data_IF_465190776911
#
_entry.id   IF_465190776911
#
_cell.length_a   1.000
_cell.length_b   1.000
_cell.length_c   1.000
_cell.angle_alpha   90.00
_cell.angle_beta   90.00
_cell.angle_gamma   90.00
#
_symmetry.space_group_name_H-M   'P 1'
#
loop_
_entity.id
_entity.type
_entity.pdbx_description
1 polymer ?
#
# COMPACT_ATOMS: atom_id res chain seq x y z
N UNK A 1 -6.24 19.94 37.17
CA UNK A 1 -4.87 19.03 36.76
C UNK A 1 -4.80 18.75 38.47
N UNK A 2 -4.67 17.90 38.86
CA UNK A 2 -3.96 17.01 39.96
C UNK A 2 -2.58 16.66 39.64
N UNK A 3 -1.78 17.88 40.38
CA UNK A 3 0.46 17.34 40.54
C UNK A 3 -0.01 15.95 40.01
N UNK A 4 0.35 15.02 39.23
CA UNK A 4 0.88 14.18 39.28
C UNK A 4 1.91 14.12 40.55
N UNK A 5 1.87 13.11 41.50
CA UNK A 5 3.44 13.32 42.26
C UNK A 5 4.47 12.65 41.41
N UNK A 6 6.04 13.65 41.82
CA UNK A 6 6.42 12.71 40.81
C UNK A 6 7.08 11.40 41.13
N UNK A 7 6.99 11.10 42.18
CA UNK A 7 6.68 9.36 42.28
C UNK A 7 5.61 8.59 42.04
N UNK A 8 4.78 9.01 40.92
CA UNK A 8 3.75 8.56 39.75
C UNK A 8 4.62 8.65 38.88
N UNK A 9 5.24 9.33 38.52
CA UNK A 9 5.84 9.84 36.58
C UNK A 9 7.40 8.85 36.95
N UNK A 10 7.02 8.09 35.36
CA UNK A 10 8.45 7.13 35.14
C UNK A 10 8.59 8.08 33.56
N UNK A 11 9.63 8.15 33.19
CA UNK A 11 10.51 9.06 32.34
C UNK A 11 10.44 7.98 31.35
N UNK A 12 10.34 8.51 29.90
CA UNK A 12 10.14 7.61 28.64
C UNK A 12 11.43 6.84 28.25
N UNK A 13 12.41 7.33 28.76
CA UNK A 13 13.86 6.81 28.32
C UNK A 13 14.09 5.56 29.12
N UNK A 14 13.28 5.55 30.27
CA UNK A 14 13.54 4.89 31.58
C UNK A 14 12.57 3.19 31.27
N UNK A 15 11.81 3.46 30.74
CA UNK A 15 11.30 2.18 30.44
C UNK A 15 12.18 1.28 29.40
N UNK A 16 11.37 0.14 29.75
CA UNK A 16 12.18 -0.80 28.99
C UNK A 16 11.93 -1.26 27.49
N UNK A 17 12.75 -1.37 26.31
CA UNK A 17 13.04 -1.48 25.03
C UNK A 17 11.82 -1.78 24.60
N UNK A 18 10.96 -2.87 25.06
CA UNK A 18 9.85 -2.99 24.68
C UNK A 18 8.63 -2.47 24.48
N UNK A 19 8.63 -1.73 25.43
CA UNK A 19 7.54 -0.56 26.20
C UNK A 19 8.04 0.83 24.70
N UNK A 20 9.16 1.06 25.38
CA UNK A 20 9.55 2.07 24.45
C UNK A 20 9.24 2.05 22.75
N UNK A 21 9.02 0.62 22.12
CA UNK A 21 8.73 0.25 20.65
C UNK A 21 7.60 0.13 20.45
N UNK A 22 6.38 -0.30 21.88
CA UNK A 22 5.26 -0.50 21.55
C UNK A 22 4.67 1.08 21.24
N UNK A 23 5.58 2.16 22.30
CA UNK A 23 5.09 3.54 21.77
C UNK A 23 5.36 4.07 20.18
N UNK A 24 6.69 3.68 20.32
CA UNK A 24 6.70 4.06 18.57
C UNK A 24 5.90 3.89 17.73
N UNK A 25 5.52 2.29 17.10
CA UNK A 25 4.50 2.18 16.75
C UNK A 25 2.98 2.52 16.86
N UNK A 26 2.94 3.23 17.68
CA UNK A 26 1.58 3.84 17.98
C UNK A 26 1.85 5.89 17.41
N UNK A 27 2.85 6.12 16.75
CA UNK A 27 3.23 7.37 16.90
C UNK A 27 3.56 8.15 18.26
N UNK A 28 3.90 7.22 19.12
CA UNK A 28 4.14 8.35 20.25
C UNK A 28 6.08 8.00 21.01
N UNK A 29 7.04 7.96 20.21
CA UNK A 29 7.96 7.57 20.27
C UNK A 29 8.60 9.14 20.70
N UNK A 30 9.58 9.25 21.78
CA UNK A 30 10.31 10.10 22.34
C UNK A 30 10.65 11.10 21.33
N UNK A 31 10.93 10.94 19.83
CA UNK A 31 11.45 11.72 19.04
C UNK A 31 10.13 12.53 18.24
N UNK A 32 8.84 11.85 18.33
CA UNK A 32 7.62 12.14 17.61
C UNK A 32 6.59 13.11 18.16
N UNK A 33 6.95 12.90 20.08
CA UNK A 33 6.69 13.48 21.06
C UNK A 33 6.50 15.04 21.60
N UNK A 34 6.13 16.05 21.10
CA UNK A 34 6.09 17.17 21.30
C UNK A 34 5.08 17.84 22.52
N UNK A 35 5.10 19.62 22.33
CA UNK A 35 4.28 20.03 23.38
C UNK A 35 2.82 20.23 22.66
N UNK A 36 2.97 19.73 20.96
CA UNK A 36 1.35 19.94 19.87
C UNK A 36 0.77 18.86 19.59
N UNK A 37 1.74 17.28 20.12
CA UNK A 37 0.87 16.62 20.36
C UNK A 37 -0.29 15.94 20.55
N UNK A 38 -1.42 15.65 20.49
CA UNK A 38 -2.58 15.66 20.92
C UNK A 38 -2.52 14.39 22.12
N UNK A 39 -2.01 14.21 23.02
CA UNK A 39 -2.06 13.50 24.35
C UNK A 39 -3.59 12.83 24.75
N UNK A 40 -4.74 14.07 24.53
CA UNK A 40 -5.86 13.40 24.78
C UNK A 40 -6.86 12.58 23.83
N UNK A 41 -6.22 12.03 23.62
CA UNK A 41 -6.93 10.88 21.72
C UNK A 41 -6.20 9.35 22.88
N UNK A 42 -6.91 8.95 23.72
CA UNK A 42 -6.09 7.56 23.74
C UNK A 42 -5.66 6.78 22.74
N UNK A 43 -4.68 5.71 22.90
CA UNK A 43 -4.07 4.85 22.43
C UNK A 43 -4.12 3.75 22.87
N UNK A 44 -4.19 2.82 22.37
CA UNK A 44 -4.76 1.58 22.95
C UNK A 44 -3.55 -0.05 22.16
N UNK A 45 -2.56 -0.05 22.77
CA UNK A 45 -1.39 -1.51 22.22
C UNK A 45 -1.64 -2.44 23.08
N UNK A 46 -1.33 -3.48 22.62
CA UNK A 46 -1.46 -4.59 23.46
C UNK A 46 -0.16 -5.26 23.84
N UNK A 47 0.32 -5.97 24.77
CA UNK A 47 0.88 -6.69 24.95
C UNK A 47 1.18 -8.68 24.90
N UNK A 48 1.85 -9.17 24.29
CA UNK A 48 1.84 -10.81 24.18
C UNK A 48 1.92 -11.27 26.02
N UNK A 49 1.22 -12.36 25.59
CA UNK A 49 1.58 -13.11 27.43
C UNK A 49 3.19 -13.74 27.56
N UNK A 50 3.66 -13.69 26.93
CA UNK A 50 5.28 -14.04 26.84
C UNK A 50 5.86 -12.87 27.00
N UNK A 51 5.53 -12.04 27.02
CA UNK A 51 6.16 -10.31 26.41
C UNK A 51 6.35 -9.33 28.00
N UNK A 52 5.27 -10.08 28.50
CA UNK A 52 4.53 -9.79 30.10
C UNK A 52 5.72 -8.92 31.03
N UNK A 53 6.69 -10.38 31.00
CA UNK A 53 8.05 -9.92 32.20
C UNK A 53 8.94 -9.06 31.91
N UNK A 54 8.91 -8.47 30.52
CA UNK A 54 9.55 -7.88 30.28
C UNK A 54 9.11 -6.20 29.98
N UNK A 55 8.13 -6.50 30.73
CA UNK A 55 7.82 -4.94 30.64
C UNK A 55 7.26 -4.30 31.78
N UNK A 56 7.90 -2.54 31.93
CA UNK A 56 7.23 -2.17 33.29
C UNK A 56 5.78 -1.55 32.85
N UNK A 57 4.97 -1.59 32.56
CA UNK A 57 3.67 -1.28 32.36
C UNK A 57 2.85 -2.55 32.98
N UNK A 58 2.83 -3.85 32.38
CA UNK A 58 1.62 -4.46 32.47
C UNK A 58 2.14 -5.73 33.37
N UNK A 59 1.03 -6.22 33.87
CA UNK A 59 0.50 -6.61 35.27
C UNK A 59 0.62 -5.70 36.96
N UNK A 60 1.35 -4.93 37.21
CA UNK A 60 1.19 -4.30 38.21
C UNK A 60 2.02 -2.94 38.15
N UNK A 61 1.67 -1.74 37.78
CA UNK A 61 2.83 -0.40 37.74
C UNK A 61 2.96 0.24 38.87
N UNK A 62 4.28 0.51 38.80
CA UNK A 62 4.39 1.18 40.20
C UNK A 62 4.36 2.94 40.10
N UNK A 63 4.19 2.63 38.70
CA UNK A 63 3.94 4.59 38.06
C UNK A 63 2.79 4.53 37.00
N UNK A 64 1.86 5.48 37.04
CA UNK A 64 0.52 5.74 36.31
C UNK A 64 0.78 6.75 34.97
N UNK A 65 1.80 7.29 35.13
CA UNK A 65 1.98 8.84 34.10
C UNK A 65 3.47 8.29 33.22
N UNK A 66 3.76 8.65 32.27
CA UNK A 66 4.47 8.70 31.57
C UNK A 66 5.06 9.99 30.63
N UNK A 67 6.21 10.65 31.33
CA UNK A 67 6.91 11.52 30.80
C UNK A 67 7.79 11.67 29.39
N UNK A 68 7.70 12.29 28.54
CA UNK A 68 8.59 12.42 27.56
C UNK A 68 9.67 13.47 27.63
N UNK A 69 11.04 13.33 26.66
CA UNK A 69 12.03 14.30 27.20
C UNK A 69 11.75 16.12 26.70
N UNK A 70 10.09 16.02 25.93
CA UNK A 70 9.87 17.00 25.46
C UNK A 70 8.95 18.01 26.88
N UNK A 71 8.68 17.09 27.78
CA UNK A 71 7.97 17.72 28.98
C UNK A 71 6.80 16.97 28.90
N UNK A 72 6.12 16.78 27.65
CA UNK A 72 4.81 16.32 27.83
C UNK A 72 4.51 15.12 28.23
N UNK A 73 3.22 14.87 29.14
CA UNK A 73 2.59 13.91 29.82
C UNK A 73 1.72 12.74 29.67
N UNK A 74 1.13 11.86 29.94
CA UNK A 74 -0.01 11.03 29.22
C UNK A 74 0.09 10.57 30.63
N UNK A 75 -0.75 10.15 31.22
CA UNK A 75 -1.92 8.58 31.96
C UNK A 75 -2.12 7.86 31.34
N UNK A 76 -1.60 6.35 31.82
CA UNK A 76 -2.21 5.03 31.32
C UNK A 76 -2.58 4.45 31.82
N UNK A 77 -3.46 3.31 31.70
CA UNK A 77 -4.21 2.09 32.54
C UNK A 77 -4.05 0.89 31.63
N UNK A 78 -3.98 -0.19 32.45
CA UNK A 78 -4.25 -1.58 32.53
C UNK A 78 -5.43 -2.08 32.21
N UNK A 79 -6.30 -2.16 30.94
CA UNK A 79 -7.18 -2.45 31.00
C UNK A 79 -7.08 -4.30 30.53
N UNK A 80 -7.79 -5.20 31.59
CA UNK A 80 -7.76 -6.66 31.15
C UNK A 80 -9.11 -6.85 30.27
N UNK A 81 -8.47 -7.12 28.73
CA UNK A 81 -9.01 -7.35 27.55
C UNK A 81 -9.17 -8.88 27.76
N UNK A 82 -9.92 -9.33 27.94
CA UNK A 82 -10.80 -10.60 27.69
C UNK A 82 -9.93 -11.22 26.78
N UNK A 83 -8.85 -10.61 25.55
CA UNK A 83 -8.51 -11.12 25.07
C UNK A 83 -6.90 -12.27 25.09
N UNK A 84 -7.51 -13.11 26.27
CA UNK A 84 -6.84 -14.23 26.79
C UNK A 84 -6.42 -15.24 25.40
N UNK A 85 -7.33 -15.15 24.69
CA UNK A 85 -7.42 -16.00 23.28
C UNK A 85 -6.49 -15.26 21.96
N UNK A 86 -6.34 -14.08 21.72
CA UNK A 86 -6.12 -13.55 20.39
C UNK A 86 -5.09 -13.98 19.80
N UNK A 87 -4.78 -14.20 18.37
CA UNK A 87 -4.26 -14.88 17.51
C UNK A 87 -3.06 -14.01 17.08
N UNK A 88 -1.63 -13.81 17.28
CA UNK A 88 -1.07 -13.12 17.07
C UNK A 88 -0.41 -13.68 15.49
N UNK A 89 -1.23 -12.94 14.65
CA UNK A 89 -0.65 -13.31 13.26
C UNK A 89 0.54 -12.87 12.95
N UNK A 90 1.45 -13.22 12.29
CA UNK A 90 2.90 -12.98 12.08
C UNK A 90 2.56 -13.17 10.76
N UNK A 91 3.35 -11.59 10.09
CA UNK A 91 3.18 -11.78 8.45
C UNK A 91 4.78 -11.86 8.50
N UNK A 92 5.19 -12.42 6.95
CA UNK A 92 6.50 -12.53 6.49
C UNK A 92 6.64 -11.88 5.24
N UNK A 93 6.77 -10.73 4.57
CA UNK A 93 6.86 -10.46 3.48
C UNK A 93 8.14 -10.45 2.85
N UNK A 94 8.62 -11.03 1.29
CA UNK A 94 9.48 -11.20 0.80
C UNK A 94 9.59 -10.46 -0.57
N UNK A 95 10.28 -9.52 -0.23
CA UNK A 95 10.23 -8.71 -2.13
C UNK A 95 11.50 -10.16 -3.10
N UNK A 96 11.35 -9.87 -4.15
CA UNK A 96 11.48 -10.79 -5.02
C UNK A 96 11.97 -9.16 -6.35
N UNK A 97 13.30 -9.35 -6.61
CA UNK A 97 13.89 -8.44 -7.75
C UNK A 97 13.58 -9.25 -8.82
N UNK A 98 12.21 -8.15 -9.73
CA UNK A 98 11.86 -8.71 -11.13
C UNK A 98 12.81 -7.93 -11.96
N UNK A 99 13.83 -7.22 -11.75
CA UNK A 99 14.73 -6.71 -12.60
C UNK A 99 15.80 -5.93 -12.06
N UNK A 100 17.12 -6.04 -12.84
CA UNK A 100 18.20 -4.89 -12.68
C UNK A 100 17.66 -3.76 -12.97
N UNK A 101 17.71 -3.13 -13.60
CA UNK A 101 16.69 -1.99 -13.82
C UNK A 101 15.65 -1.61 -14.19
N UNK A 102 15.10 -0.51 -14.56
CA UNK A 102 13.78 0.13 -15.03
C UNK A 102 13.85 -0.35 -16.73
N UNK A 103 14.44 -0.29 -17.14
CA UNK A 103 15.12 -0.20 -18.49
C UNK A 103 14.71 -1.94 -18.71
N UNK A 104 15.51 -2.83 -18.32
CA UNK A 104 15.71 -3.62 -18.14
C UNK A 104 13.69 -4.53 -17.98
N UNK A 105 13.68 -4.17 -16.82
CA UNK A 105 12.15 -3.87 -16.66
C UNK A 105 10.95 -3.32 -17.81
N UNK A 106 11.17 -2.52 -18.30
CA UNK A 106 10.68 -1.73 -19.55
C UNK A 106 10.31 -3.04 -20.82
N UNK A 107 11.88 -3.67 -20.87
CA UNK A 107 12.49 -4.87 -21.79
C UNK A 107 11.08 -5.82 -21.77
N UNK A 108 11.41 -6.40 -20.57
CA UNK A 108 10.58 -7.66 -20.04
C UNK A 108 8.99 -7.13 -20.37
N UNK A 109 8.52 -6.17 -20.04
CA UNK A 109 7.39 -5.90 -20.24
C UNK A 109 6.84 -5.87 -21.52
N UNK A 110 8.12 -5.18 -22.29
CA UNK A 110 7.70 -5.50 -24.42
C UNK A 110 7.56 -6.70 -24.91
N UNK A 111 8.36 -7.26 -24.45
CA UNK A 111 8.39 -8.66 -25.01
C UNK A 111 7.08 -9.51 -24.39
N UNK A 112 6.49 -9.45 -23.33
CA UNK A 112 5.52 -10.17 -22.54
C UNK A 112 4.33 -9.42 -23.36
N UNK A 113 4.21 -8.51 -23.48
CA UNK A 113 2.92 -7.90 -24.14
C UNK A 113 2.62 -7.83 -24.95
N UNK A 114 3.68 -7.56 -25.60
CA UNK A 114 3.41 -7.04 -27.48
C UNK A 114 3.47 -8.11 -28.22
N UNK A 115 2.29 -8.06 -28.96
CA UNK A 115 1.62 -8.73 -30.12
C UNK A 115 2.29 -8.24 -31.66
N UNK A 116 2.20 -9.15 -32.48
CA UNK A 116 2.04 -9.15 -33.98
C UNK A 116 0.50 -9.28 -34.26
N UNK A 117 0.24 -7.86 -34.71
CA UNK A 117 -0.88 -7.33 -35.90
C UNK A 117 -0.87 -7.54 -36.85
N UNK A 118 -1.47 -8.81 -37.43
CA UNK A 118 -0.80 -9.15 -38.80
C UNK A 118 -2.37 -9.98 -39.00
N UNK A 119 -2.57 -10.57 -40.65
CA UNK A 119 -3.52 -10.78 -40.98
C UNK A 119 -4.67 -10.41 -41.69
N UNK A 120 -4.93 -8.70 -40.81
CA UNK A 120 -6.14 -7.73 -41.19
C UNK A 120 -6.54 -8.18 -42.78
N UNK A 121 -7.75 -8.10 -42.53
CA UNK A 121 -8.46 -7.47 -43.89
C UNK A 121 -8.45 -6.56 -43.92
N UNK A 122 -8.67 -5.73 -45.16
CA UNK A 122 -8.54 -4.31 -46.07
C UNK A 122 -9.84 -3.37 -44.78
N UNK A 123 -10.62 -3.67 -44.61
CA UNK A 123 -11.26 -2.96 -43.47
C UNK A 123 -10.67 -2.44 -42.59
N UNK A 124 -9.95 -3.65 -41.50
CA UNK A 124 -9.84 -3.92 -40.28
C UNK A 124 -7.63 -2.91 -40.57
N UNK A 125 -7.42 -3.37 -41.57
CA UNK A 125 -5.97 -2.49 -42.10
C UNK A 125 -6.41 -1.08 -42.33
N UNK A 126 -7.87 -0.56 -43.00
CA UNK A 126 -8.56 1.18 -43.04
C UNK A 126 -8.63 1.71 -41.47
N UNK A 127 -9.19 0.67 -40.46
CA UNK A 127 -9.10 0.98 -39.03
C UNK A 127 -8.09 1.81 -38.44
N UNK A 128 -7.35 0.70 -38.24
CA UNK A 128 -5.86 0.84 -37.96
C UNK A 128 -5.00 1.51 -38.38
N UNK A 129 -5.31 1.94 -39.38
CA UNK A 129 -4.19 3.39 -40.15
C UNK A 129 -5.28 4.24 -39.92
N UNK A 130 -6.50 4.54 -39.85
CA UNK A 130 -7.14 6.13 -39.42
C UNK A 130 -7.00 5.90 -37.74
N UNK A 131 -6.60 4.51 -36.90
CA UNK A 131 -6.41 4.35 -35.76
C UNK A 131 -5.24 5.31 -35.34
N UNK A 132 -4.37 5.32 -35.71
CA UNK A 132 -2.66 5.38 -35.92
C UNK A 132 -2.10 6.82 -36.53
N UNK A 133 -3.44 7.08 -37.11
CA UNK A 133 -3.55 8.47 -37.77
C UNK A 133 -3.55 9.45 -36.97
N UNK A 134 -3.50 11.00 -37.34
CA UNK A 134 -3.36 12.12 -36.43
C UNK A 134 -4.55 12.36 -35.68
N UNK A 135 -6.15 12.06 -36.34
CA UNK A 135 -7.43 12.01 -35.73
C UNK A 135 -8.01 10.79 -34.90
N UNK A 136 -7.74 10.07 -35.30
CA UNK A 136 -7.60 8.33 -34.53
C UNK A 136 -8.91 7.89 -35.19
N UNK A 137 -9.61 6.94 -35.27
CA UNK A 137 -10.95 6.29 -35.04
C UNK A 137 -11.88 7.04 -34.18
N UNK A 138 -13.15 7.49 -35.06
CA UNK A 138 -14.44 8.23 -34.47
C UNK A 138 -15.31 7.25 -35.35
N UNK A 139 -15.91 7.12 -34.37
CA UNK A 139 -17.90 6.82 -34.52
C UNK A 139 -18.23 7.93 -34.36
N UNK A 140 -19.44 8.92 -35.67
CA UNK A 140 -19.78 9.62 -35.87
C UNK A 140 -21.04 9.45 -34.46
N UNK A 141 -21.91 10.83 -34.19
CA UNK A 141 -23.17 10.69 -33.12
C UNK A 141 -24.00 9.87 -33.93
N UNK A 142 -24.30 8.99 -33.29
CA UNK A 142 -25.72 7.69 -33.48
C UNK A 142 -25.12 6.88 -34.78
N UNK A 143 -23.82 6.28 -34.93
CA UNK A 143 -22.95 5.84 -35.58
C UNK A 143 -23.12 4.44 -34.61
N UNK A 144 -22.98 3.43 -35.14
CA UNK A 144 -22.45 2.25 -34.58
C UNK A 144 -21.17 1.32 -35.33
N UNK A 145 -20.35 0.97 -34.33
CA UNK A 145 -18.79 0.33 -35.00
C UNK A 145 -19.41 -0.92 -35.87
N UNK A 146 -18.59 -0.98 -37.22
CA UNK A 146 -18.34 -2.07 -37.64
C UNK A 146 -17.97 -3.17 -37.41
N UNK A 147 -18.31 -4.13 -38.51
CA UNK A 147 -17.97 -5.08 -37.91
C UNK A 147 -16.49 -5.70 -38.04
N UNK A 148 -15.49 -5.04 -38.89
CA UNK A 148 -14.34 -4.66 -38.52
C UNK A 148 -14.24 -4.38 -37.46
N UNK A 149 -14.24 -3.39 -36.56
CA UNK A 149 -14.05 -2.74 -35.57
C UNK A 149 -14.43 -4.02 -34.36
N UNK A 150 -15.64 -4.82 -34.12
CA UNK A 150 -15.46 -6.03 -33.46
C UNK A 150 -14.96 -6.82 -33.78
N UNK A 151 -14.27 -7.54 -34.66
CA UNK A 151 -13.48 -8.44 -35.16
C UNK A 151 -11.94 -7.93 -34.78
N UNK A 152 -11.43 -6.80 -34.87
CA UNK A 152 -10.55 -6.29 -34.12
C UNK A 152 -9.97 -6.43 -32.20
N UNK A 153 -11.65 -5.92 -31.77
CA UNK A 153 -11.76 -6.43 -30.55
C UNK A 153 -11.36 -7.59 -29.88
N UNK A 154 -12.09 -8.60 -30.84
CA UNK A 154 -11.97 -10.22 -30.71
C UNK A 154 -10.37 -10.34 -30.67
N UNK A 155 -9.82 -10.25 -31.95
CA UNK A 155 -7.90 -10.17 -31.84
C UNK A 155 -7.40 -9.48 -30.64
N UNK A 156 -7.21 -8.27 -29.63
CA UNK A 156 -7.02 -7.73 -28.59
C UNK A 156 -7.07 -8.53 -27.80
N UNK A 157 -8.98 -8.89 -27.96
CA UNK A 157 -8.84 -9.88 -26.37
C UNK A 157 -8.70 -11.16 -26.20
N UNK A 158 -7.37 -11.58 -27.76
CA UNK A 158 -7.13 -13.01 -27.37
C UNK A 158 -5.86 -12.73 -26.72
N UNK A 159 -5.14 -11.16 -26.32
CA UNK A 159 -3.51 -11.03 -25.78
C UNK A 159 -3.96 -10.41 -24.39
N UNK A 160 -2.86 -10.30 -23.61
CA UNK A 160 -2.66 -10.11 -22.47
C UNK A 160 -2.72 -8.24 -22.62
N UNK A 161 -3.11 -7.76 -22.07
CA UNK A 161 -3.45 -6.03 -21.71
C UNK A 161 -2.29 -5.50 -20.47
N UNK A 162 -1.89 -4.92 -20.57
CA UNK A 162 -0.90 -3.79 -19.53
C UNK A 162 -1.76 -3.18 -18.82
N UNK A 163 -2.59 -3.89 -17.54
CA UNK A 163 -3.44 -3.02 -16.74
C UNK A 163 -2.86 -2.35 -15.53
N UNK A 164 -3.42 -1.98 -14.72
CA UNK A 164 -3.06 -1.26 -13.39
C UNK A 164 -3.48 -1.75 -12.54
N UNK A 165 -3.72 -3.59 -12.23
CA UNK A 165 -4.04 -4.33 -11.16
C UNK A 165 -5.54 -3.86 -10.63
N UNK A 166 -6.51 -3.07 -10.94
CA UNK A 166 -7.84 -2.56 -10.78
C UNK A 166 -8.83 -3.44 -11.66
N UNK A 167 -9.60 -3.94 -10.54
CA UNK A 167 -10.65 -4.71 -11.58
C UNK A 167 -11.17 -4.11 -12.04
N UNK A 168 -11.26 -3.88 -13.14
CA UNK A 168 -12.14 -3.34 -14.53
C UNK A 168 -11.11 -3.72 -15.85
N UNK A 169 -12.30 -3.26 -16.32
CA UNK A 169 -11.67 -4.23 -17.85
C UNK A 169 -10.56 -2.50 -18.81
N UNK A 170 -9.82 -2.21 -17.82
CA UNK A 170 -9.16 -0.87 -18.38
C UNK A 170 -7.80 -1.54 -18.56
N UNK A 171 -6.89 -1.61 -19.80
CA UNK A 171 -5.86 -2.16 -19.48
C UNK A 171 -4.97 -1.28 -21.15
N UNK A 172 -4.26 -1.24 -21.51
CA UNK A 172 -3.32 -0.78 -22.74
C UNK A 172 -2.89 -2.27 -23.42
N UNK A 173 -3.04 -2.32 -25.14
CA UNK A 173 -2.40 -2.94 -25.46
C UNK A 173 -1.09 -2.39 -26.41
N UNK A 174 -0.21 -3.63 -26.45
CA UNK A 174 1.03 -3.26 -27.10
C UNK A 174 0.84 -3.64 -28.58
N UNK A 175 1.13 -3.51 -29.27
CA UNK A 175 0.88 -4.07 -30.80
C UNK A 175 1.91 -3.60 -32.34
N UNK A 176 2.53 -4.67 -32.44
CA UNK A 176 3.10 -4.74 -33.58
C UNK A 176 2.51 -4.30 -34.75
N UNK A 177 2.51 -3.39 -35.38
CA UNK A 177 1.75 -2.87 -36.57
C UNK A 177 3.14 -2.45 -37.59
N UNK A 178 3.01 -3.07 -39.16
CA UNK A 178 3.69 -2.73 -40.31
C UNK A 178 5.06 -2.39 -39.13
N UNK A 179 5.77 -3.40 -38.76
CA UNK A 179 7.27 -3.05 -38.03
C UNK A 179 7.41 -2.39 -37.52
N UNK A 180 6.22 -1.16 -37.01
CA UNK A 180 6.16 -0.43 -35.68
C UNK A 180 5.28 -1.08 -34.37
N UNK A 181 6.09 -0.48 -33.15
CA UNK A 181 5.30 -1.17 -31.96
C UNK A 181 4.32 0.22 -31.72
N UNK A 182 3.27 -0.03 -31.40
CA UNK A 182 1.97 1.26 -31.04
C UNK A 182 1.51 0.55 -29.51
#
# INVERSE_FOLDING_TARGET
>A
MQQADQDNIVQFDELPRLDREKFRLVGLGDDAVDEDTPLDIGKTFVYANADRNQSALVSTPDRSVIEWSSGSRAGFSITDSNSKNATLKTYRYTARQLAPTVEAYGQQLRTRYTFELSGLSDAERNLVEKAIGKYGYNIDRGGSPSDAFWSLIKIFQQHEAVADGKEGVTGNYLATYDGQVY
#
